data_IF_233195205679
#
_entry.id   IF_233195205679
#
_cell.length_a   1.000
_cell.length_b   1.000
_cell.length_c   1.000
_cell.angle_alpha   90.00
_cell.angle_beta   90.00
_cell.angle_gamma   90.00
#
_symmetry.space_group_name_H-M   'P 1'
#
loop_
_entity.id
_entity.type
_entity.pdbx_description
1 polymer ?
#
# COMPACT_ATOMS: atom_id res chain seq x y z
N UNK A 1 26.06 -13.12 4.57
CA UNK A 1 26.01 -12.87 3.98
C UNK A 1 26.14 -11.80 4.22
N UNK A 2 25.95 -11.00 3.95
CA UNK A 2 26.62 -10.51 3.82
C UNK A 2 25.55 -9.87 3.27
N UNK A 3 26.00 -9.89 2.29
CA UNK A 3 25.84 -8.70 1.55
C UNK A 3 24.29 -9.27 0.67
N UNK A 4 24.71 -10.29 0.36
CA UNK A 4 23.48 -10.18 -0.25
C UNK A 4 22.57 -10.12 0.65
N UNK A 5 22.38 -10.11 1.50
CA UNK A 5 22.13 -9.98 2.70
C UNK A 5 21.59 -8.84 2.40
N UNK A 6 22.08 -7.69 2.01
CA UNK A 6 21.67 -6.36 1.55
C UNK A 6 20.16 -6.43 1.06
N UNK A 7 20.07 -7.72 0.27
CA UNK A 7 18.96 -7.98 -0.79
C UNK A 7 17.79 -8.00 0.43
N UNK A 8 16.51 -7.44 -0.09
CA UNK A 8 15.58 -7.86 0.53
C UNK A 8 14.41 -8.81 0.04
N UNK A 9 14.74 -9.94 0.68
CA UNK A 9 13.94 -11.44 -0.01
C UNK A 9 12.69 -11.22 0.40
N UNK A 10 11.71 -11.09 -0.19
CA UNK A 10 10.13 -11.33 -0.08
C UNK A 10 9.59 -12.26 -0.67
N UNK A 11 8.87 -13.28 0.10
CA UNK A 11 7.64 -13.92 -0.60
C UNK A 11 6.64 -12.96 -2.03
N UNK A 12 6.32 -12.20 -1.30
CA UNK A 12 5.25 -11.26 -2.19
C UNK A 12 6.01 -9.47 -2.18
N UNK A 13 6.51 -9.39 -3.57
CA UNK A 13 6.60 -7.78 -3.76
C UNK A 13 5.41 -7.12 -4.58
N UNK A 14 4.98 -5.97 -3.87
CA UNK A 14 3.99 -5.55 -4.89
C UNK A 14 4.70 -3.82 -5.29
N UNK A 15 4.54 -3.90 -7.01
CA UNK A 15 4.41 -2.71 -7.52
C UNK A 15 3.53 -1.96 -7.53
N UNK A 16 4.17 -0.60 -6.59
CA UNK A 16 2.59 0.20 -6.99
C UNK A 16 2.09 0.83 -5.69
N UNK A 17 1.71 1.85 -5.07
CA UNK A 17 1.45 1.84 -3.77
C UNK A 17 -0.12 2.84 -3.69
N UNK A 18 -0.82 2.70 -4.72
CA UNK A 18 -2.14 3.43 -5.43
C UNK A 18 -3.15 2.08 -4.04
N UNK A 19 -4.69 2.47 -4.55
CA UNK A 19 -5.33 1.86 -3.44
C UNK A 19 -5.44 0.25 -3.80
N UNK A 20 -4.80 -0.31 -5.51
CA UNK A 20 -5.57 -1.83 -5.64
C UNK A 20 -4.05 -2.76 -4.93
N UNK A 21 -3.05 -2.10 -5.14
CA UNK A 21 -1.54 -2.45 -4.66
C UNK A 21 -1.72 -2.42 -3.09
N UNK A 22 -2.23 -1.31 -2.48
CA UNK A 22 -2.54 -1.24 -1.27
C UNK A 22 -3.57 -2.59 -0.80
N UNK A 23 -4.70 -2.49 -1.30
CA UNK A 23 -5.41 -3.74 -0.55
C UNK A 23 -4.85 -4.98 -1.24
N UNK A 24 -4.22 -5.36 -2.13
CA UNK A 24 -3.26 -6.58 -1.87
C UNK A 24 -2.00 -6.91 -1.29
N UNK A 25 -1.92 -5.78 -0.55
CA UNK A 25 -0.83 -5.58 0.76
C UNK A 25 -1.37 -5.78 1.69
N UNK A 26 -2.82 -5.53 2.07
CA UNK A 26 -3.45 -5.80 3.12
C UNK A 26 -3.99 -7.59 3.33
N UNK A 27 -4.40 -7.93 2.20
CA UNK A 27 -4.62 -9.22 2.11
C UNK A 27 -3.04 -10.15 1.90
N UNK A 28 -2.22 -9.80 1.40
CA UNK A 28 -0.72 -10.17 1.69
C UNK A 28 -0.31 -10.49 3.25
N UNK A 29 -0.42 -9.56 3.67
CA UNK A 29 0.28 -9.14 5.17
C UNK A 29 -1.02 -10.14 6.25
N UNK A 30 -2.11 -10.41 6.02
CA UNK A 30 -3.05 -10.87 7.13
C UNK A 30 -3.03 -12.18 6.44
N UNK A 31 -2.23 -12.90 5.41
CA UNK A 31 -1.81 -14.03 4.99
C UNK A 31 -0.33 -14.11 5.71
N UNK A 32 0.39 -13.56 6.45
CA UNK A 32 1.40 -13.95 6.67
C UNK A 32 3.09 -13.86 5.51
N UNK A 33 2.69 -13.16 4.86
CA UNK A 33 3.37 -13.27 3.60
C UNK A 33 4.66 -11.78 4.04
N UNK A 34 4.07 -11.07 4.78
CA UNK A 34 4.81 -9.84 4.98
C UNK A 34 5.41 -9.31 3.47
N UNK A 35 4.53 -8.52 2.96
CA UNK A 35 5.19 -7.77 1.66
C UNK A 35 5.29 -6.65 1.70
N UNK A 36 6.51 -6.49 0.57
CA UNK A 36 7.17 -4.92 0.39
C UNK A 36 5.93 -4.52 -0.41
N UNK A 37 6.03 -3.60 -0.58
CA UNK A 37 5.41 -2.29 -1.23
C UNK A 37 6.19 -1.35 -1.99
N UNK A 38 6.30 -1.49 -3.35
CA UNK A 38 7.42 -0.77 -3.75
C UNK A 38 7.09 0.73 -4.45
N UNK A 39 6.93 1.87 -4.36
CA UNK A 39 6.36 3.10 -5.01
C UNK A 39 7.13 3.20 -6.39
N UNK A 40 5.97 3.85 -6.89
CA UNK A 40 6.54 4.47 -8.31
C UNK A 40 7.15 5.87 -8.05
N UNK A 41 6.95 7.08 -8.92
CA UNK A 41 7.24 8.30 -9.11
C UNK A 41 5.94 8.70 -8.38
N UNK A 42 4.78 8.16 -8.45
CA UNK A 42 3.73 8.51 -7.56
C UNK A 42 3.11 7.93 -6.67
N UNK A 43 3.67 7.70 -5.04
CA UNK A 43 3.59 7.37 -4.35
C UNK A 43 1.80 7.48 -3.73
N UNK A 44 1.45 6.64 -3.76
CA UNK A 44 -0.50 6.41 -3.52
C UNK A 44 -1.33 6.68 -4.59
N UNK A 45 -0.35 6.47 -6.17
CA UNK A 45 -1.28 7.05 -7.49
C UNK A 45 -2.04 8.34 -7.56
N UNK A 46 -2.80 7.82 -8.06
CA UNK A 46 -3.55 8.90 -9.01
C UNK A 46 -4.84 10.17 -7.96
N UNK A 47 -5.06 8.86 -6.87
CA UNK A 47 -5.66 9.16 -6.05
C UNK A 47 -5.16 10.42 -5.05
N UNK A 48 -3.90 10.50 -5.13
CA UNK A 48 -3.27 11.38 -4.26
C UNK A 48 -3.63 12.84 -4.98
N UNK A 49 -3.79 12.68 -6.65
CA UNK A 49 -4.52 14.05 -6.92
C UNK A 49 -5.64 14.02 -6.90
N UNK A 50 -6.71 13.25 -6.76
CA UNK A 50 -8.13 13.95 -6.59
C UNK A 50 -8.22 14.42 -4.78
N UNK A 51 -9.30 15.29 -4.87
CA UNK A 51 -10.19 15.61 -3.87
C UNK A 51 -10.88 14.82 -3.27
N UNK A 52 -12.09 14.76 -3.93
CA UNK A 52 -12.86 13.34 -3.49
C UNK A 52 -13.26 12.13 -4.39
N UNK A 53 -13.31 11.08 -3.09
CA UNK A 53 -13.86 9.88 -4.06
C UNK A 53 -14.46 9.53 -3.03
N UNK A 54 -15.77 9.40 -4.35
CA UNK A 54 -17.62 9.24 -3.34
C UNK A 54 -17.61 7.89 -3.79
N UNK A 55 -16.71 6.85 -4.64
CA UNK A 55 -17.62 5.34 -4.43
C UNK A 55 -16.92 4.49 -4.18
N UNK A 56 -16.13 4.72 -3.13
CA UNK A 56 -15.10 4.28 -2.16
C UNK A 56 -16.03 3.07 -1.69
N UNK A 57 -16.09 1.81 -1.02
CA UNK A 57 -17.01 1.41 -0.13
C UNK A 57 -16.96 2.12 1.15
N UNK A 58 -17.72 2.01 2.01
CA UNK A 58 -17.61 2.27 3.75
C UNK A 58 -17.15 3.81 4.05
N UNK A 59 -17.36 4.62 2.96
CA UNK A 59 -17.36 5.92 3.41
C UNK A 59 -18.53 6.53 2.53
N UNK A 60 -19.62 6.75 2.76
CA UNK A 60 -21.14 7.15 2.45
C UNK A 60 -21.00 8.65 2.12
N UNK A 61 -20.18 9.22 2.89
CA UNK A 61 -19.95 11.04 2.61
C UNK A 61 -19.10 11.39 1.66
N UNK A 62 -18.21 10.46 0.99
CA UNK A 62 -17.18 10.31 0.10
C UNK A 62 -15.64 10.40 1.14
N UNK A 63 -14.74 10.38 0.94
CA UNK A 63 -12.91 10.72 1.58
C UNK A 63 -12.54 11.42 0.45
N UNK A 64 -11.55 11.86 1.30
CA UNK A 64 -10.30 12.45 0.42
C UNK A 64 -9.38 11.83 -0.45
N UNK A 65 -9.06 11.76 -1.36
CA UNK A 65 -7.98 10.99 -1.68
C UNK A 65 -6.69 10.40 -1.12
N UNK A 66 -6.08 11.65 -0.72
CA UNK A 66 -4.79 11.46 -0.11
C UNK A 66 -4.99 10.67 1.43
N UNK A 67 -6.41 10.81 1.70
CA UNK A 67 -6.61 10.42 3.01
C UNK A 67 -7.53 9.28 3.03
N UNK A 68 -7.62 8.65 2.11
CA UNK A 68 -7.85 7.38 1.54
C UNK A 68 -6.76 6.38 1.39
N UNK A 69 -5.47 6.88 0.49
CA UNK A 69 -4.54 6.33 0.53
C UNK A 69 -3.73 6.10 2.00
N UNK A 70 -3.57 7.28 2.82
CA UNK A 70 -3.12 7.02 3.85
C UNK A 70 -3.33 6.27 4.62
N UNK A 71 -5.06 5.97 4.90
CA UNK A 71 -5.87 4.88 6.19
C UNK A 71 -5.13 3.61 5.29
N UNK A 72 -4.78 3.50 3.80
CA UNK A 72 -4.97 1.73 3.56
C UNK A 72 -3.83 2.03 3.87
N UNK A 73 -2.53 2.62 3.54
CA UNK A 73 -1.19 2.71 4.09
C UNK A 73 -0.79 2.33 5.29
N UNK A 74 -1.82 2.31 6.32
CA UNK A 74 -1.66 2.63 7.65
C UNK A 74 -1.95 0.82 7.93
N UNK A 75 -3.12 0.66 7.21
CA UNK A 75 -3.89 -0.51 7.73
C UNK A 75 -2.96 -1.87 7.22
N UNK A 76 -2.42 -1.73 5.74
CA UNK A 76 -1.51 -2.75 5.32
C UNK A 76 -0.59 -3.01 6.47
N UNK A 77 0.30 -1.36 6.90
CA UNK A 77 1.42 -1.17 7.79
C UNK A 77 0.67 -2.33 9.20
N UNK A 78 0.11 -1.94 9.37
CA UNK A 78 -0.66 -2.71 10.83
C UNK A 78 -0.67 -4.22 11.27
N UNK A 79 -0.73 -4.72 9.56
CA UNK A 79 -0.68 -6.07 9.47
C UNK A 79 0.58 -7.23 8.96
N UNK A 80 1.57 -6.09 8.62
CA UNK A 80 3.02 -6.37 8.62
C UNK A 80 4.05 -6.16 6.89
N UNK A 81 2.89 -5.31 6.14
CA UNK A 81 3.39 -4.67 5.41
C UNK A 81 4.43 -3.63 5.49
N UNK A 82 5.55 -3.78 4.63
CA UNK A 82 6.47 -2.71 4.43
C UNK A 82 6.64 -2.26 3.03
N UNK A 83 7.36 -0.76 3.26
CA UNK A 83 7.55 0.18 2.20
C UNK A 83 8.95 0.60 1.64
N UNK A 84 9.07 0.84 0.33
CA UNK A 84 9.93 1.78 -0.23
C UNK A 84 9.75 2.11 -1.40
N UNK A 85 11.08 3.36 -1.70
CA UNK A 85 10.58 3.56 -3.04
C UNK A 85 11.29 3.27 -3.71
#
# INVERSE_FOLDING_TARGET
>A
MSDERQQDHRQVIILGSGPAGLTAAIYAARSDLQPLVVSGNEPGGQLTLTTDVENYPGFPEGVQGPDLVALMKKQAARFGATYKM
#
